data_IF_377942999351
#
_entry.id   IF_377942999351
#
_cell.length_a   1.000
_cell.length_b   1.000
_cell.length_c   1.000
_cell.angle_alpha   90.00
_cell.angle_beta   90.00
_cell.angle_gamma   90.00
#
_symmetry.space_group_name_H-M   'P 1'
#
loop_
_entity.id
_entity.type
_entity.pdbx_description
1 polymer ?
#
# COMPACT_ATOMS: atom_id res chain seq x y z
N UNK A 1 17.71 7.04 17.15
CA UNK A 1 18.68 6.64 16.67
C UNK A 1 19.47 7.72 16.00
N UNK A 2 21.16 7.88 15.72
CA UNK A 2 21.96 8.72 15.18
C UNK A 2 21.37 8.76 13.70
N UNK A 3 21.29 10.01 12.78
CA UNK A 3 21.33 9.94 11.23
C UNK A 3 22.04 9.01 10.53
N UNK A 4 23.06 9.46 10.90
CA UNK A 4 24.45 8.54 10.38
C UNK A 4 24.05 6.99 10.47
N UNK A 5 23.52 6.81 11.88
CA UNK A 5 23.25 4.96 12.02
C UNK A 5 22.33 4.62 10.75
N UNK A 6 21.29 5.42 10.89
CA UNK A 6 19.71 5.42 9.82
C UNK A 6 20.74 5.06 8.59
N UNK A 7 21.20 6.37 8.06
CA UNK A 7 21.73 6.45 6.51
C UNK A 7 22.68 5.06 6.33
N UNK A 8 23.34 4.35 7.13
CA UNK A 8 24.02 2.87 6.73
C UNK A 8 23.38 2.18 6.87
N UNK A 9 22.05 1.88 7.85
CA UNK A 9 21.42 0.86 8.02
C UNK A 9 20.50 0.76 6.26
N UNK A 10 19.87 2.14 6.12
CA UNK A 10 19.25 1.96 4.72
C UNK A 10 20.15 1.94 3.39
N UNK A 11 21.41 2.23 3.36
CA UNK A 11 22.45 2.39 2.51
C UNK A 11 22.92 0.67 2.13
N UNK A 12 23.11 0.06 3.25
CA UNK A 12 23.53 -1.50 3.11
C UNK A 12 22.43 -2.03 2.48
N UNK A 13 21.19 -2.00 3.07
CA UNK A 13 19.92 -2.57 3.02
C UNK A 13 19.11 -2.70 1.29
N UNK A 14 19.43 -1.41 0.70
CA UNK A 14 18.89 -0.80 -0.35
C UNK A 14 20.13 -1.43 -1.07
N UNK A 15 21.45 -1.32 -1.06
CA UNK A 15 22.34 -1.76 -1.86
C UNK A 15 22.21 -3.16 -1.74
N UNK A 16 22.22 -4.25 -0.90
CA UNK A 16 21.81 -5.72 -0.88
C UNK A 16 20.89 -5.90 -1.57
N UNK A 17 20.03 -5.43 -1.65
CA UNK A 17 18.25 -5.98 -2.65
C UNK A 17 18.70 -5.11 -4.21
N UNK A 18 19.66 -4.17 -3.98
CA UNK A 18 19.56 -3.86 -5.60
C UNK A 18 20.19 -4.61 -6.27
N UNK A 19 21.79 -5.14 -5.74
CA UNK A 19 22.74 -6.43 -5.93
C UNK A 19 21.85 -7.83 -6.23
N UNK A 20 20.71 -8.30 -5.57
CA UNK A 20 19.99 -9.33 -5.93
C UNK A 20 18.84 -9.70 -7.05
N UNK A 21 19.08 -8.06 -7.57
CA UNK A 21 18.41 -8.13 -9.51
C UNK A 21 18.89 -8.34 -10.13
N UNK A 22 19.03 -9.46 -10.97
CA UNK A 22 19.51 -9.50 -12.26
C UNK A 22 19.96 -8.71 -13.54
N UNK A 23 19.03 -7.84 -13.77
CA UNK A 23 19.01 -7.09 -14.71
C UNK A 23 19.61 -5.70 -14.38
N UNK A 24 21.06 -5.84 -15.12
CA UNK A 24 22.20 -4.60 -15.02
C UNK A 24 21.70 -3.24 -15.23
N UNK A 25 20.51 -2.50 -16.56
CA UNK A 25 20.08 -1.22 -16.49
C UNK A 25 19.27 -1.18 -15.42
N UNK A 26 18.22 -1.70 -14.86
CA UNK A 26 17.11 -1.66 -14.13
C UNK A 26 18.20 -1.35 -12.31
N UNK A 27 19.07 -2.34 -12.13
CA UNK A 27 20.06 -1.61 -10.84
C UNK A 27 20.68 0.04 -11.21
N UNK A 28 21.28 0.12 -12.04
CA UNK A 28 21.44 1.30 -12.73
C UNK A 28 20.90 2.13 -12.36
N UNK A 29 19.60 2.12 -12.87
CA UNK A 29 17.94 3.14 -12.64
C UNK A 29 18.04 3.41 -11.15
N UNK A 30 17.60 2.22 -10.33
CA UNK A 30 17.70 2.20 -9.10
C UNK A 30 17.97 3.09 -8.13
N UNK A 31 19.44 2.75 -8.62
CA UNK A 31 20.53 3.72 -7.80
C UNK A 31 20.61 5.05 -7.60
N UNK A 32 19.61 5.56 -8.61
CA UNK A 32 19.15 7.41 -9.16
C UNK A 32 17.97 7.26 -8.06
N UNK A 33 16.52 6.63 -8.52
CA UNK A 33 14.91 7.15 -8.60
C UNK A 33 14.98 6.13 -7.09
N UNK A 34 15.21 5.66 -6.37
CA UNK A 34 14.98 5.19 -4.91
C UNK A 34 14.50 6.07 -4.02
N UNK A 35 13.35 6.27 -3.57
CA UNK A 35 13.40 6.96 -2.25
C UNK A 35 12.54 6.15 -1.32
N UNK A 36 13.07 5.89 0.03
CA UNK A 36 13.03 5.45 1.14
C UNK A 36 11.74 6.29 2.31
N UNK A 37 10.51 6.34 2.75
CA UNK A 37 10.03 7.35 3.50
C UNK A 37 9.28 6.51 4.31
N UNK A 38 8.09 6.80 5.12
CA UNK A 38 7.29 6.56 5.70
C UNK A 38 7.24 5.69 7.11
N UNK A 39 7.15 4.53 7.71
CA UNK A 39 7.27 4.40 8.70
C UNK A 39 8.82 3.42 9.57
N UNK A 40 9.51 3.29 8.35
CA UNK A 40 10.84 2.51 9.07
C UNK A 40 11.64 3.55 9.62
N UNK A 41 11.85 4.85 8.95
CA UNK A 41 12.63 6.14 9.45
C UNK A 41 12.17 6.28 10.58
N UNK A 42 10.43 6.63 10.99
CA UNK A 42 10.40 7.09 12.56
C UNK A 42 10.58 5.78 12.96
N UNK A 43 10.07 4.51 13.19
CA UNK A 43 10.20 3.08 13.80
C UNK A 43 12.40 3.33 14.70
N UNK A 44 12.77 3.27 13.47
CA UNK A 44 14.55 3.96 13.72
C UNK A 44 14.84 5.28 14.19
N UNK A 45 13.86 5.84 14.35
CA UNK A 45 14.59 6.84 15.04
C UNK A 45 14.04 7.15 16.64
N UNK A 46 12.80 6.65 16.62
CA UNK A 46 12.04 5.82 18.54
C UNK A 46 12.89 4.56 18.75
N UNK A 47 13.99 3.87 17.97
CA UNK A 47 14.62 2.72 18.63
C UNK A 47 13.27 1.77 18.51
N UNK A 48 12.22 1.79 17.82
CA UNK A 48 11.12 0.22 17.83
C UNK A 48 11.96 -0.67 16.48
N UNK A 49 11.20 -1.95 16.59
CA UNK A 49 11.60 -2.75 15.18
C UNK A 49 10.44 -2.19 13.80
N UNK A 50 11.31 -2.18 12.66
CA UNK A 50 11.38 -1.61 11.50
C UNK A 50 10.51 -2.95 10.93
N UNK A 51 9.21 -2.39 11.07
CA UNK A 51 8.25 -3.73 10.16
C UNK A 51 8.63 -3.73 8.57
N UNK A 52 8.69 -2.99 7.77
CA UNK A 52 8.45 -2.78 6.72
C UNK A 52 9.48 -1.54 6.37
N UNK A 53 10.23 -1.68 4.99
CA UNK A 53 10.90 -0.71 4.36
C UNK A 53 10.12 0.24 2.82
N UNK A 54 9.28 0.68 3.06
CA UNK A 54 8.34 1.36 1.71
C UNK A 54 9.17 2.25 1.32
N UNK A 55 9.83 1.07 -0.04
CA UNK A 55 10.28 1.70 -1.44
C UNK A 55 9.59 1.97 -2.32
N UNK A 56 9.92 3.26 -2.66
CA UNK A 56 9.09 4.53 -3.94
C UNK A 56 10.48 4.85 -4.63
N UNK A 57 9.70 4.80 -5.98
CA UNK A 57 10.65 5.19 -7.01
C UNK A 57 9.87 6.57 -7.71
N UNK A 58 11.10 7.06 -7.86
CA UNK A 58 10.75 8.79 -8.52
C UNK A 58 10.17 8.72 -9.53
N UNK A 59 10.72 7.54 -10.75
CA UNK A 59 10.45 7.75 -12.43
C UNK A 59 9.92 6.69 -12.53
N UNK A 60 8.81 6.65 -13.52
CA UNK A 60 7.48 6.29 -13.66
C UNK A 60 7.94 4.95 -14.81
N UNK A 61 9.08 5.06 -15.64
CA UNK A 61 9.77 4.24 -16.53
C UNK A 61 10.46 3.46 -15.83
N UNK A 62 11.38 3.67 -14.68
CA UNK A 62 11.97 2.77 -13.64
C UNK A 62 11.30 2.31 -13.03
N UNK A 63 9.98 2.63 -12.33
CA UNK A 63 9.09 2.09 -11.64
C UNK A 63 8.15 0.77 -12.47
N UNK A 64 7.86 1.01 -13.66
CA UNK A 64 7.37 0.29 -14.10
C UNK A 64 8.74 -0.78 -15.16
N UNK A 65 9.68 -0.91 -15.04
CA UNK A 65 10.75 -1.77 -15.21
C UNK A 65 10.77 -2.54 -14.07
N UNK A 66 10.53 -1.89 -12.54
CA UNK A 66 10.97 -2.78 -11.76
C UNK A 66 9.89 -3.72 -11.72
N UNK A 67 8.24 -3.14 -11.56
CA UNK A 67 7.15 -3.99 -11.56
C UNK A 67 6.92 -4.67 -12.67
N UNK A 68 7.40 -4.75 -13.95
CA UNK A 68 7.45 -5.91 -14.74
C UNK A 68 8.71 -6.73 -14.72
N UNK A 69 9.59 -6.42 -13.97
CA UNK A 69 11.22 -7.46 -13.18
C UNK A 69 10.22 -7.97 -12.23
N UNK A 70 9.62 -7.78 -11.19
CA UNK A 70 8.74 -8.83 -10.18
C UNK A 70 7.53 -9.39 -10.45
N UNK A 71 6.81 -9.14 -11.34
CA UNK A 71 5.71 -9.52 -12.30
C UNK A 71 6.06 -11.09 -13.59
N UNK A 72 7.00 -10.77 -13.87
CA UNK A 72 7.69 -11.32 -14.55
C UNK A 72 8.39 -12.90 -13.43
N UNK A 73 8.69 -12.45 -12.32
CA UNK A 73 9.50 -13.60 -11.37
C UNK A 73 8.47 -14.20 -10.65
N UNK A 74 7.24 -13.44 -10.24
CA UNK A 74 5.95 -14.16 -10.07
C UNK A 74 5.08 -15.13 -10.86
N UNK A 75 4.99 -14.94 -12.47
CA UNK A 75 4.46 -15.53 -13.15
C UNK A 75 5.35 -16.97 -13.74
N UNK A 76 6.50 -16.87 -13.53
CA UNK A 76 7.15 -18.05 -13.20
C UNK A 76 7.16 -18.80 -12.35
N UNK A 77 6.83 -18.55 -11.18
CA UNK A 77 6.51 -19.69 -10.59
C UNK A 77 5.26 -19.80 -10.07
N UNK A 78 4.08 -19.02 -10.56
CA UNK A 78 2.36 -19.06 -10.62
C UNK A 78 2.42 -19.70 -11.56
N UNK A 79 2.11 -19.59 -12.61
CA UNK A 79 1.70 -19.73 -14.38
C UNK A 79 1.83 -18.38 -14.65
N UNK A 80 2.57 -18.52 -16.13
CA UNK A 80 1.84 -17.35 -16.76
C UNK A 80 0.59 -16.66 -17.19
N UNK A 81 0.74 -15.35 -17.46
CA UNK A 81 -0.80 -14.49 -17.15
C UNK A 81 -1.13 -14.29 -15.43
N UNK A 82 -0.74 -15.20 -14.83
CA UNK A 82 -1.49 -15.10 -13.40
C UNK A 82 -1.76 -13.03 -12.94
N UNK A 83 -0.37 -12.46 -13.20
CA UNK A 83 -0.37 -11.22 -12.85
C UNK A 83 -0.25 -10.64 -14.09
N UNK A 84 -0.46 -9.13 -14.25
CA UNK A 84 -0.42 -8.44 -15.58
C UNK A 84 -0.37 -7.17 -14.77
N UNK A 85 0.45 -6.18 -15.94
CA UNK A 85 -0.09 -4.22 -15.65
C UNK A 85 -0.44 -3.83 -16.28
N UNK A 86 -1.37 -3.07 -15.68
CA UNK A 86 -2.38 -2.37 -16.23
C UNK A 86 -1.38 -1.03 -15.85
N UNK A 87 -2.22 -0.14 -17.48
CA UNK A 87 -1.56 1.35 -17.74
C UNK A 87 -2.86 2.16 -17.75
N UNK A 88 -2.79 3.44 -16.76
CA UNK A 88 -3.80 4.36 -16.69
C UNK A 88 -3.19 5.61 -17.37
N UNK A 89 -3.22 5.87 -18.25
CA UNK A 89 -3.11 7.21 -18.93
C UNK A 89 -4.54 8.41 -18.62
N UNK A 90 -3.87 9.27 -17.95
CA UNK A 90 -4.57 10.67 -17.85
C UNK A 90 -5.04 11.39 -18.68
N UNK A 91 -4.76 10.61 -20.33
CA UNK A 91 -5.68 11.35 -21.46
C UNK A 91 -6.90 11.20 -21.87
N UNK A 92 -7.37 10.16 -20.68
CA UNK A 92 -8.92 9.66 -20.72
C UNK A 92 -9.58 10.08 -19.20
N UNK A 93 -10.28 11.45 -19.27
CA UNK A 93 -11.20 11.68 -18.22
C UNK A 93 -12.74 10.58 -17.67
N UNK A 94 -12.29 10.49 -16.28
CA UNK A 94 -13.16 8.76 -16.48
C UNK A 94 -14.26 8.86 -16.15
N UNK A 95 -15.19 9.90 -16.88
CA UNK A 95 -16.68 10.37 -16.71
C UNK A 95 -17.62 9.18 -17.38
N UNK A 96 -16.93 8.42 -18.49
CA UNK A 96 -17.78 7.88 -19.43
C UNK A 96 -17.37 6.15 -19.53
N UNK A 97 -16.52 5.98 -18.85
CA UNK A 97 -16.38 4.09 -19.22
C UNK A 97 -17.32 3.36 -18.58
N UNK A 98 -17.71 2.22 -19.30
CA UNK A 98 -19.01 1.09 -19.00
C UNK A 98 -17.81 0.55 -18.00
N UNK A 99 -18.15 0.14 -16.90
CA UNK A 99 -17.43 -0.92 -15.77
C UNK A 99 -17.36 -2.09 -16.26
N UNK A 100 -18.11 -2.44 -17.29
CA UNK A 100 -17.39 -3.90 -17.84
C UNK A 100 -16.63 -3.56 -18.91
N UNK A 101 -16.04 -3.15 -19.41
CA UNK A 101 -14.96 -2.78 -20.94
C UNK A 101 -13.89 -3.48 -19.90
N UNK A 102 -13.24 -4.12 -20.69
CA UNK A 102 -12.01 -5.00 -20.29
C UNK A 102 -11.12 -3.95 -20.18
N UNK A 103 -10.89 -3.56 -18.63
CA UNK A 103 -9.49 -2.79 -18.79
C UNK A 103 -8.36 -3.43 -19.61
N UNK A 104 -7.43 -2.26 -20.60
CA UNK A 104 -6.51 -2.70 -22.07
C UNK A 104 -5.43 -3.95 -21.01
N UNK A 105 -6.17 -4.91 -21.24
CA UNK A 105 -4.96 -5.85 -20.45
C UNK A 105 -3.96 -6.10 -21.66
N UNK A 106 -2.90 -5.56 -20.92
CA UNK A 106 -1.60 -5.71 -21.83
C UNK A 106 -1.18 -7.26 -21.90
N UNK A 107 -1.68 -8.22 -22.07
CA UNK A 107 -1.78 -9.43 -22.54
C UNK A 107 -0.23 -9.40 -22.90
N UNK A 108 0.71 -9.72 -22.36
CA UNK A 108 2.05 -10.47 -22.55
C UNK A 108 2.04 -10.91 -24.01
N UNK A 109 3.04 -10.70 -25.40
CA UNK A 109 2.58 -10.84 -26.67
C UNK A 109 4.10 -10.51 -27.71
N UNK A 110 4.92 -10.22 -26.69
CA UNK A 110 6.34 -9.99 -27.72
C UNK A 110 6.58 -8.88 -28.47
N UNK A 111 5.63 -7.75 -28.13
CA UNK A 111 5.48 -6.91 -28.99
C UNK A 111 5.70 -5.22 -27.79
N UNK A 112 6.96 -5.36 -27.56
CA UNK A 112 7.93 -4.07 -27.12
C UNK A 112 6.79 -3.49 -26.01
N UNK A 113 7.03 -4.23 -24.97
CA UNK A 113 7.10 -3.65 -23.82
C UNK A 113 7.95 -1.88 -23.67
N UNK A 114 9.10 -2.38 -24.55
CA UNK A 114 9.83 -1.33 -24.70
C UNK A 114 9.20 -0.24 -25.43
N UNK A 115 7.98 -0.14 -26.24
CA UNK A 115 7.58 0.98 -26.43
C UNK A 115 6.86 1.34 -25.01
N UNK A 116 6.32 0.70 -24.48
CA UNK A 116 5.39 1.29 -23.11
C UNK A 116 6.60 2.21 -22.14
N UNK A 117 7.40 1.96 -22.38
CA UNK A 117 8.24 3.27 -21.20
C UNK A 117 8.78 4.44 -22.13
N UNK A 118 8.36 4.06 -23.77
CA UNK A 118 8.76 5.25 -24.57
C UNK A 118 7.59 6.02 -24.48
N UNK A 119 6.10 5.80 -24.46
CA UNK A 119 5.14 6.40 -24.27
C UNK A 119 4.50 6.82 -22.67
N UNK A 120 4.78 5.96 -21.41
CA UNK A 120 4.84 6.90 -20.38
C UNK A 120 5.09 8.60 -20.12
N UNK A 121 4.12 9.21 -19.70
CA UNK A 121 4.01 10.20 -19.17
C UNK A 121 4.07 10.99 -17.76
N UNK A 122 4.54 12.04 -17.11
CA UNK A 122 4.31 12.24 -16.32
C UNK A 122 2.55 12.56 -15.87
N UNK A 123 2.54 11.71 -14.78
CA UNK A 123 0.78 11.44 -14.32
C UNK A 123 0.55 10.37 -14.77
N UNK A 124 1.01 9.53 -15.49
CA UNK A 124 0.34 8.00 -16.12
C UNK A 124 0.81 7.24 -14.35
N UNK A 125 -0.41 6.24 -14.25
CA UNK A 125 -0.59 5.36 -12.92
C UNK A 125 -0.38 4.26 -13.34
N UNK A 126 0.18 3.06 -13.00
CA UNK A 126 1.04 2.11 -12.92
C UNK A 126 0.33 1.10 -11.90
N UNK A 127 -0.92 0.42 -12.15
CA UNK A 127 -1.63 -0.76 -10.99
C UNK A 127 -1.28 -2.42 -11.62
N UNK A 128 -1.16 -3.52 -10.36
CA UNK A 128 -0.88 -5.27 -10.97
C UNK A 128 -2.23 -5.58 -10.91
N UNK A 129 -2.68 -5.97 -11.75
CA UNK A 129 -4.22 -7.06 -11.78
C UNK A 129 -3.63 -8.31 -11.87
N UNK A 130 -4.34 -8.88 -11.08
CA UNK A 130 -4.31 -10.58 -10.68
C UNK A 130 -5.89 -11.06 -11.51
N UNK A 131 -5.27 -12.61 -12.34
CA UNK A 131 -6.19 -12.91 -13.06
C UNK A 131 -7.48 -13.54 -11.70
N UNK A 132 -8.55 -13.68 -11.92
CA UNK A 132 -9.79 -13.54 -11.54
C UNK A 132 -9.79 -15.26 -11.20
N UNK A 133 -9.63 -15.59 -9.98
CA UNK A 133 -9.62 -17.08 -9.72
C UNK A 133 -8.28 -17.46 -8.53
N UNK A 134 -7.33 -16.62 -8.44
CA UNK A 134 -6.32 -16.45 -7.72
C UNK A 134 -6.20 -15.05 -6.55
N UNK A 135 -7.51 -15.41 -6.28
CA UNK A 135 -7.95 -13.75 -5.43
C UNK A 135 -7.05 -13.85 -4.35
N UNK A 136 -5.64 -13.09 -4.33
CA UNK A 136 -4.94 -13.00 -3.41
C UNK A 136 -4.19 -14.34 -3.20
N UNK A 137 -2.61 -14.27 -3.37
CA UNK A 137 -2.01 -15.74 -2.59
C UNK A 137 -1.72 -14.76 -1.36
N UNK A 138 -2.81 -14.68 -0.57
CA UNK A 138 -2.82 -14.68 0.88
C UNK A 138 -2.49 -15.90 1.21
N UNK A 139 -0.94 -16.37 0.89
CA UNK A 139 -0.32 -17.22 2.02
C UNK A 139 -1.47 -17.14 3.42
N UNK A 140 -1.89 -18.07 3.76
CA UNK A 140 -3.02 -18.15 5.18
C UNK A 140 -1.88 -17.38 6.25
N UNK A 141 -1.09 -16.22 5.85
CA UNK A 141 0.03 -16.23 7.43
C UNK A 141 -0.06 -14.67 7.42
N UNK A 142 -1.36 -14.04 7.04
CA UNK A 142 -1.18 -12.44 7.28
C UNK A 142 -1.61 -12.11 8.89
N UNK A 143 -0.57 -12.33 9.57
CA UNK A 143 -0.35 -11.93 10.95
C UNK A 143 1.30 -11.70 11.70
N UNK A 144 2.23 -12.63 10.85
CA UNK A 144 3.06 -13.15 11.38
C UNK A 144 4.90 -12.89 10.67
N UNK A 145 4.47 -13.72 9.32
CA UNK A 145 5.64 -13.90 8.29
C UNK A 145 6.75 -12.69 7.39
N UNK A 146 6.60 -11.77 8.62
CA UNK A 146 7.39 -10.81 7.79
C UNK A 146 8.89 -11.57 8.51
N UNK A 147 8.97 -12.41 9.29
CA UNK A 147 10.32 -12.85 10.08
C UNK A 147 10.72 -14.66 9.69
N UNK A 148 9.73 -15.32 8.67
CA UNK A 148 10.22 -16.34 8.70
C UNK A 148 10.82 -16.57 6.81
N UNK A 149 12.28 -15.62 6.93
CA UNK A 149 13.09 -16.44 6.09
C UNK A 149 13.57 -17.76 6.72
N UNK A 150 12.83 -18.41 6.29
CA UNK A 150 13.43 -19.94 6.37
C UNK A 150 14.69 -19.57 5.02
N UNK A 151 15.92 -19.42 5.67
CA UNK A 151 17.00 -19.42 4.88
C UNK A 151 17.46 -20.19 3.83
N UNK A 152 16.21 -21.26 3.40
CA UNK A 152 16.29 -22.00 2.00
C UNK A 152 15.34 -21.37 0.98
N UNK A 153 14.70 -20.62 1.05
CA UNK A 153 14.12 -19.95 0.32
C UNK A 153 14.34 -18.48 -0.73
N UNK A 154 15.14 -18.25 -0.36
CA UNK A 154 16.14 -17.01 -0.80
C UNK A 154 15.68 -15.41 -0.20
N UNK A 155 16.55 -14.63 -0.53
CA UNK A 155 16.25 -13.24 0.08
C UNK A 155 15.39 -12.35 -0.94
N UNK A 156 14.56 -11.86 -1.05
CA UNK A 156 14.17 -10.55 -1.74
C UNK A 156 13.18 -11.39 -2.93
N UNK A 157 12.61 -12.37 -2.63
CA UNK A 157 11.41 -12.85 -3.46
C UNK A 157 10.09 -12.48 -3.03
N UNK A 158 9.55 -12.55 -4.17
CA UNK A 158 7.56 -11.82 -4.45
C UNK A 158 7.21 -12.75 -3.12
N UNK A 159 6.90 -12.06 -1.75
CA UNK A 159 6.06 -13.13 -1.03
C UNK A 159 4.43 -12.73 -1.22
N UNK A 160 4.21 -11.51 -1.43
CA UNK A 160 2.29 -10.60 -2.04
C UNK A 160 2.64 -9.81 -2.52
N UNK A 161 1.42 -9.78 -3.66
CA UNK A 161 1.50 -8.83 -4.75
C UNK A 161 0.05 -8.26 -4.58
N UNK A 162 0.03 -7.30 -4.44
CA UNK A 162 -1.78 -6.42 -4.59
C UNK A 162 -1.32 -5.20 -5.68
N UNK A 163 -2.27 -5.03 -6.08
CA UNK A 163 -2.43 -3.84 -7.28
C UNK A 163 -1.67 -2.67 -7.19
N UNK A 164 -1.43 -2.43 -5.70
CA UNK A 164 -0.57 -1.18 -5.12
C UNK A 164 0.73 -0.94 -4.53
N UNK A 165 1.08 -2.48 -4.39
CA UNK A 165 2.23 -2.60 -3.87
C UNK A 165 2.88 -4.14 -3.83
N UNK A 166 4.17 -4.35 -4.40
CA UNK A 166 4.47 -5.97 -4.08
C UNK A 166 5.75 -6.11 -2.64
N UNK A 167 5.07 -7.41 -2.26
CA UNK A 167 5.73 -7.02 -0.72
C UNK A 167 6.58 -8.35 -0.72
N UNK A 168 8.34 -7.96 -0.51
CA UNK A 168 8.98 -9.17 -0.65
C UNK A 168 10.15 -9.38 0.87
N UNK A 169 10.39 -11.05 0.44
CA UNK A 169 10.97 -11.27 1.95
C UNK A 169 11.83 -10.42 2.54
N UNK A 170 12.62 -10.36 3.46
CA UNK A 170 13.55 -9.63 4.08
C UNK A 170 12.78 -7.96 4.58
N UNK A 171 11.47 -7.64 4.74
CA UNK A 171 11.00 -6.72 5.23
C UNK A 171 10.83 -5.48 3.85
N UNK A 172 10.39 -5.46 2.68
CA UNK A 172 10.69 -4.89 1.53
C UNK A 172 9.56 -4.84 1.03
N UNK A 173 8.69 -3.76 0.86
CA UNK A 173 7.64 -3.60 0.44
C UNK A 173 7.80 -1.84 -0.81
N UNK A 174 7.50 -2.58 -2.13
CA UNK A 174 7.58 -1.64 -2.99
C UNK A 174 6.31 -1.20 -3.52
N UNK A 175 6.24 0.59 -3.40
CA UNK A 175 4.94 0.86 -3.02
C UNK A 175 4.85 1.56 -4.64
N UNK A 176 3.93 1.21 -5.67
CA UNK A 176 3.39 0.86 -7.08
C UNK A 176 2.65 2.32 -6.89
N UNK A 177 1.46 2.23 -6.18
CA UNK A 177 0.11 3.27 -5.80
C UNK A 177 0.84 4.51 -6.64
N UNK A 178 2.21 4.98 -5.95
CA UNK A 178 2.74 6.46 -5.87
C UNK A 178 3.89 6.72 -6.23
N UNK A 179 4.58 7.14 -7.50
CA UNK A 179 5.71 7.35 -7.67
C UNK A 179 6.08 8.90 -7.54
N UNK A 180 7.47 9.61 -7.81
CA UNK A 180 7.68 11.07 -8.16
C UNK A 180 8.40 11.34 -6.40
N UNK A 181 8.80 12.54 -6.74
CA UNK A 181 9.53 12.98 -5.73
C UNK A 181 9.26 12.64 -4.48
N UNK A 182 10.52 13.40 -3.08
CA UNK A 182 9.74 13.18 -1.75
C UNK A 182 8.07 13.82 -1.40
N UNK A 183 8.52 15.35 -2.35
CA UNK A 183 7.26 15.66 -2.14
C UNK A 183 5.81 15.71 -2.48
N UNK A 184 6.04 14.71 -3.44
CA UNK A 184 4.80 14.35 -4.33
C UNK A 184 4.21 12.86 -3.80
N UNK A 185 5.25 12.09 -3.25
CA UNK A 185 4.67 10.96 -2.42
C UNK A 185 4.25 11.27 -0.81
N UNK A 186 4.98 12.75 -0.16
CA UNK A 186 4.67 12.96 0.78
C UNK A 186 3.52 13.69 1.09
N UNK A 187 2.90 14.47 0.19
CA UNK A 187 1.49 14.83 -0.58
C UNK A 187 -0.04 13.78 -0.20
N UNK A 188 0.70 12.54 -0.54
CA UNK A 188 -0.32 11.41 -0.33
C UNK A 188 -0.80 10.54 1.22
N UNK A 189 0.47 11.18 1.85
CA UNK A 189 0.26 10.69 3.28
C UNK A 189 -0.84 11.87 4.02
N UNK A 190 -1.39 11.14 5.32
CA UNK A 190 -2.24 11.30 5.66
C UNK A 190 -1.31 11.89 7.07
N UNK A 191 -0.40 11.53 7.33
CA UNK A 191 0.21 11.96 8.93
C UNK A 191 1.40 12.20 8.74
N UNK A 192 2.33 13.86 9.35
CA UNK A 192 3.10 14.24 9.25
C UNK A 192 4.39 14.06 10.11
N UNK A 193 4.05 12.53 10.89
CA UNK A 193 5.20 11.91 11.34
C UNK A 193 6.26 10.99 10.24
N UNK A 194 5.30 10.75 9.63
CA UNK A 194 6.22 9.29 8.71
C UNK A 194 6.57 10.47 7.46
N UNK A 195 7.05 11.75 7.28
CA UNK A 195 7.41 12.79 5.94
C UNK A 195 9.38 13.13 6.29
N UNK A 196 10.04 12.12 7.05
CA UNK A 196 11.28 11.61 7.10
C UNK A 196 11.33 10.67 5.81
N UNK A 197 12.63 11.49 4.58
CA UNK A 197 12.84 10.61 3.82
C UNK A 197 14.13 10.00 3.73
N UNK A 198 14.51 9.27 2.79
CA UNK A 198 16.30 9.30 2.42
C UNK A 198 16.12 8.77 0.89
N UNK A 199 17.22 9.05 -0.06
CA UNK A 199 17.45 8.46 -1.08
C UNK A 199 18.95 8.14 -1.24
N UNK A 200 19.42 7.92 -2.27
CA UNK A 200 21.55 7.04 -2.05
C UNK A 200 22.05 8.62 -1.97
N UNK A 201 21.85 9.43 -2.80
CA UNK A 201 22.36 10.75 -3.53
C UNK A 201 22.76 11.32 -2.18
N UNK A 202 21.29 12.09 -1.46
CA UNK A 202 20.99 12.74 -0.19
C UNK A 202 21.69 12.30 1.30
N UNK A 203 21.30 11.00 1.48
CA UNK A 203 20.99 9.87 2.63
C UNK A 203 19.83 11.03 3.52
N UNK A 204 19.74 10.71 4.32
CA UNK A 204 18.63 10.88 5.56
C UNK A 204 18.30 11.96 6.10
N UNK A 205 17.24 12.64 5.16
CA UNK A 205 16.64 14.20 5.25
C UNK A 205 15.77 13.98 6.55
N UNK A 206 15.61 15.05 7.80
CA UNK A 206 14.58 14.59 8.86
C UNK A 206 14.03 16.38 8.50
N UNK A 207 12.27 15.96 8.67
CA UNK A 207 11.61 17.11 8.49
C UNK A 207 11.27 17.55 10.36
N UNK A 208 11.33 18.93 10.47
CA UNK A 208 11.21 19.71 11.82
C UNK A 208 9.98 19.13 12.36
N UNK A 209 8.73 19.16 11.49
CA UNK A 209 7.34 18.88 11.98
C UNK A 209 7.14 17.47 12.30
N UNK A 210 8.16 16.66 11.23
CA UNK A 210 7.84 15.31 11.65
C UNK A 210 8.68 15.02 12.71
N UNK A 211 9.86 15.11 13.03
CA UNK A 211 10.50 15.26 14.43
C UNK A 211 10.17 15.88 15.66
N UNK A 212 8.94 16.70 15.92
CA UNK A 212 8.19 17.55 16.66
C UNK A 212 7.24 16.24 16.99
N UNK A 213 6.42 15.86 16.20
CA UNK A 213 5.53 14.74 16.26
C UNK A 213 6.19 13.54 16.84
N UNK A 214 7.41 13.32 16.46
CA UNK A 214 7.84 11.91 16.56
C UNK A 214 8.18 11.66 18.06
N UNK A 215 8.67 12.98 18.60
CA UNK A 215 9.16 13.79 19.85
C UNK A 215 8.11 13.00 20.99
N UNK A 216 6.91 14.54 20.34
CA UNK A 216 5.63 14.28 20.99
C UNK A 216 4.52 13.01 21.22
N UNK A 217 4.60 12.13 20.34
CA UNK A 217 4.05 11.42 20.28
C UNK A 217 2.80 11.12 19.69
N UNK A 218 2.56 12.30 19.10
CA UNK A 218 1.48 13.29 18.55
C UNK A 218 0.99 13.23 16.95
N UNK A 219 0.06 12.52 16.48
CA UNK A 219 -0.13 12.69 15.36
C UNK A 219 -1.05 13.74 14.57
N UNK A 220 -0.44 14.36 14.06
CA UNK A 220 -1.01 15.47 13.63
C UNK A 220 -1.36 15.35 11.73
N UNK A 221 -2.32 15.29 11.48
CA UNK A 221 -3.49 14.83 10.50
C UNK A 221 -3.00 16.35 9.14
N UNK A 222 -2.63 16.03 8.02
CA UNK A 222 -2.40 16.67 6.89
C UNK A 222 -2.95 17.00 5.88
N UNK A 223 -4.40 16.17 6.00
CA UNK A 223 -5.35 16.01 4.80
C UNK A 223 -4.88 14.18 4.03
N UNK A 224 -5.42 13.73 3.91
CA UNK A 224 -5.54 12.26 2.72
C UNK A 224 -6.69 12.52 1.62
N UNK A 225 -6.33 11.80 0.47
CA UNK A 225 -7.35 11.18 -0.43
C UNK A 225 -8.37 10.13 0.07
N UNK A 226 -7.52 9.75 1.45
CA UNK A 226 -8.61 8.47 1.91
C UNK A 226 -8.73 8.77 3.30
N UNK A 227 -9.44 9.54 3.99
CA UNK A 227 -10.17 9.94 5.38
C UNK A 227 -10.52 8.63 5.76
N UNK A 228 -11.21 8.06 5.11
CA UNK A 228 -11.45 6.91 5.94
C UNK A 228 -10.97 5.70 6.39
N UNK A 229 -9.65 5.44 5.90
CA UNK A 229 -8.37 5.09 5.75
C UNK A 229 -7.55 5.74 6.61
N UNK A 230 -7.99 6.85 7.13
CA UNK A 230 -7.24 7.60 7.75
C UNK A 230 -7.45 7.39 9.32
N UNK A 231 -8.71 7.28 9.55
CA UNK A 231 -9.63 6.94 10.75
C UNK A 231 -8.94 5.16 11.24
N UNK A 232 -9.02 4.63 10.75
CA UNK A 232 -8.46 3.15 11.06
C UNK A 232 -7.07 3.14 11.18
N UNK A 233 -6.21 4.04 10.69
CA UNK A 233 -5.05 4.06 10.87
C UNK A 233 -4.91 4.70 12.22
N UNK A 234 -5.32 5.60 12.52
CA UNK A 234 -5.31 6.37 13.78
C UNK A 234 -5.66 5.61 15.00
N UNK A 235 -6.47 4.34 14.92
CA UNK A 235 -6.96 3.78 15.83
C UNK A 235 -6.03 2.48 16.10
N UNK A 236 -4.66 2.31 14.96
CA UNK A 236 -4.13 1.55 14.70
C UNK A 236 -2.89 2.40 15.42
N UNK A 237 -2.58 3.69 15.43
CA UNK A 237 -1.62 4.55 16.03
C UNK A 237 -1.83 4.39 17.67
N UNK A 238 -3.01 5.31 17.93
CA UNK A 238 -3.66 4.73 19.55
C UNK A 238 -3.13 3.99 20.43
N UNK A 239 -3.20 2.38 19.92
CA UNK A 239 -2.91 1.33 20.53
C UNK A 239 -1.78 1.45 20.22
N UNK A 240 -0.74 2.02 19.50
CA UNK A 240 0.87 1.91 19.86
C UNK A 240 1.69 3.43 20.84
N UNK A 241 0.32 4.10 21.03
CA UNK A 241 0.71 4.84 22.40
C UNK A 241 0.80 6.26 21.75
N UNK A 242 0.98 6.24 20.31
CA UNK A 242 0.38 7.93 19.89
C UNK A 242 -0.92 8.50 20.59
N UNK A 243 -1.14 9.67 20.40
CA UNK A 243 -1.79 11.27 21.09
C UNK A 243 -2.35 11.20 19.80
N UNK A 244 -3.82 11.15 19.61
CA UNK A 244 -4.58 12.13 18.07
C UNK A 244 -5.57 13.06 19.41
N UNK A 245 -5.09 14.48 18.70
CA UNK A 245 -6.26 16.08 19.13
C UNK A 245 -6.97 15.32 18.30
N UNK A 246 -8.19 15.84 19.34
CA UNK A 246 -9.52 16.08 18.64
C UNK A 246 -9.81 16.48 17.32
N UNK A 247 -8.79 17.90 17.25
CA UNK A 247 -9.01 18.67 16.11
C UNK A 247 -8.56 17.83 14.96
N UNK A 248 -7.89 16.48 14.85
CA UNK A 248 -7.31 16.02 13.65
C UNK A 248 -8.87 15.06 13.31
N UNK A 249 -9.66 14.48 14.28
CA UNK A 249 -10.85 13.65 14.32
C UNK A 249 -11.77 14.59 13.27
N UNK A 250 -11.93 15.90 13.41
CA UNK A 250 -13.02 16.34 13.50
C UNK A 250 -12.20 17.45 11.61
N UNK A 251 -11.20 17.27 11.31
CA UNK A 251 -10.38 17.37 9.99
C UNK A 251 -10.51 16.35 9.13
N UNK A 252 -10.65 15.11 9.32
CA UNK A 252 -10.42 13.63 8.95
C UNK A 252 -12.41 13.83 8.42
N UNK A 253 -13.21 14.10 9.16
CA UNK A 253 -14.41 14.06 9.69
C UNK A 253 -14.91 15.12 8.30
N UNK A 254 -14.81 16.19 8.36
CA UNK A 254 -14.77 17.07 7.53
C UNK A 254 -14.61 16.50 5.90
N UNK A 255 -13.28 16.43 6.01
CA UNK A 255 -13.11 15.50 4.75
C UNK A 255 -14.06 14.34 4.45
N UNK A 256 -13.88 13.69 4.95
CA UNK A 256 -14.79 12.74 4.44
C UNK A 256 -16.09 12.45 4.12
N UNK A 257 -16.84 13.78 4.41
CA UNK A 257 -18.01 14.71 4.06
C UNK A 257 -17.84 14.57 2.84
N UNK A 258 -17.01 15.08 2.04
CA UNK A 258 -16.45 15.18 0.61
C UNK A 258 -16.78 14.11 -0.14
N UNK A 259 -16.95 12.52 0.29
CA UNK A 259 -16.67 11.74 -0.45
C UNK A 259 -18.37 10.69 -0.33
N UNK A 260 -18.65 10.53 -1.25
CA UNK A 260 -20.32 9.24 -0.99
C UNK A 260 -19.75 8.26 -1.10
N UNK A 261 -20.11 7.72 0.57
CA UNK A 261 -19.60 6.15 0.96
C UNK A 261 -20.79 5.26 1.09
N UNK A 262 -21.97 6.08 0.16
CA UNK A 262 -22.97 4.99 -0.26
C UNK A 262 -22.28 3.94 -1.62
N UNK A 263 -21.33 4.81 -2.19
CA UNK A 263 -21.37 4.28 -3.76
C UNK A 263 -20.45 3.33 -3.31
N UNK A 264 -19.75 2.03 -3.48
CA UNK A 264 -19.69 0.70 -3.13
C UNK A 264 -17.85 1.12 -3.74
N UNK A 265 -17.87 1.68 -4.83
CA UNK A 265 -16.84 1.88 -5.55
C UNK A 265 -15.87 3.07 -4.57
N UNK A 266 -16.55 4.14 -4.18
CA UNK A 266 -15.72 4.87 -3.38
C UNK A 266 -15.61 4.45 -2.31
N UNK A 267 -16.41 3.62 -1.44
CA UNK A 267 -15.74 2.74 -0.01
C UNK A 267 -14.78 1.88 -0.27
N UNK A 268 -14.79 1.10 -1.15
CA UNK A 268 -14.07 0.49 -1.56
C UNK A 268 -12.29 1.17 -1.89
N UNK A 269 -12.21 2.20 -2.07
CA UNK A 269 -10.84 3.19 -2.79
C UNK A 269 -10.89 3.61 -1.26
N UNK A 270 -11.50 4.28 -0.20
CA UNK A 270 -11.51 4.51 0.94
C UNK A 270 -10.68 3.76 1.76
N UNK A 271 -11.46 2.34 1.81
CA UNK A 271 -10.70 1.51 2.64
C UNK A 271 -9.77 1.03 2.10
N UNK A 272 -8.88 1.17 0.88
CA UNK A 272 -7.57 0.79 -0.06
C UNK A 272 -6.47 1.01 1.10
N UNK A 273 -5.90 -0.25 1.47
CA UNK A 273 -4.71 -0.98 2.25
C UNK A 273 -5.06 -0.31 4.28
N UNK A 274 -6.21 -0.84 3.98
CA UNK A 274 -7.12 -0.88 5.52
C UNK A 274 -7.34 -2.28 5.41
N UNK A 275 -6.57 -2.94 6.98
CA UNK A 275 -6.97 -4.87 7.13
C UNK A 275 -8.10 -5.24 5.99
N UNK A 276 -7.19 -6.12 4.96
CA UNK A 276 -8.52 -6.57 4.48
C UNK A 276 -9.67 -7.97 4.72
N UNK A 277 -9.23 -7.86 5.74
CA UNK A 277 -10.11 -9.34 6.56
C UNK A 277 -11.79 -8.55 6.28
N UNK A 278 -11.68 -7.31 7.29
CA UNK A 278 -12.46 -6.71 7.68
C UNK A 278 -13.04 -5.95 6.44
N UNK A 279 -12.53 -5.60 5.88
CA UNK A 279 -13.16 -4.58 5.10
C UNK A 279 -13.67 -5.46 3.58
N UNK A 280 -13.07 -6.75 3.28
CA UNK A 280 -13.79 -7.91 2.43
C UNK A 280 -15.09 -8.29 3.22
N UNK A 281 -14.73 -8.53 3.89
CA UNK A 281 -16.28 -8.64 4.62
C UNK A 281 -17.40 -7.68 4.40
N UNK A 282 -17.07 -6.49 4.60
CA UNK A 282 -18.49 -5.38 4.62
C UNK A 282 -18.54 -5.17 3.33
N UNK A 283 -17.36 -5.39 2.23
CA UNK A 283 -17.68 -5.44 1.01
C UNK A 283 -18.42 -6.61 -0.11
N UNK A 284 -18.22 -7.59 0.70
CA UNK A 284 -18.79 -8.61 -0.19
C UNK A 284 -20.30 -8.69 0.36
N UNK A 285 -20.91 -8.41 2.07
CA UNK A 285 -21.92 -8.43 2.50
C UNK A 285 -22.84 -7.21 1.63
N UNK A 286 -22.25 -5.97 1.13
CA UNK A 286 -23.05 -4.96 0.70
C UNK A 286 -23.28 -5.37 -0.84
N UNK A 287 -22.03 -6.01 -1.54
CA UNK A 287 -22.47 -6.23 -2.89
C UNK A 287 -23.06 -7.78 -2.86
N UNK A 288 -23.62 -8.77 -2.33
CA UNK A 288 -24.50 -9.51 -2.07
C UNK A 288 -26.14 -9.15 -2.22
N UNK A 289 -26.37 -7.63 -1.41
CA UNK A 289 -27.46 -7.29 -1.24
C UNK A 289 -27.62 -6.44 -2.55
N UNK A 290 -26.59 -5.74 -2.69
CA UNK A 290 -27.22 -4.96 -4.21
C UNK A 290 -27.39 -6.23 -5.48
N UNK A 291 -26.77 -6.89 -5.07
CA UNK A 291 -26.80 -8.66 -6.62
C UNK A 291 -28.53 -8.74 -6.04
N UNK A 292 -28.88 -8.64 -5.24
CA UNK A 292 -30.11 -9.33 -4.87
C UNK A 292 -31.30 -8.31 -4.57
N UNK A 293 -31.31 -7.47 -4.36
CA UNK A 293 -32.85 -5.88 -4.42
C UNK A 293 -32.48 -5.07 -5.98
N UNK A 294 -31.69 -5.40 -6.63
CA UNK A 294 -31.24 -4.98 -7.97
C UNK A 294 -30.75 -3.28 -8.12
N UNK A 295 -30.79 -2.69 -9.42
CA UNK A 295 -30.16 -1.05 -9.67
C UNK A 295 -30.75 0.00 -9.13
N UNK A 296 -31.30 0.07 -8.10
CA UNK A 296 -32.29 0.88 -7.48
C UNK A 296 -32.14 1.10 -6.05
N UNK A 297 -31.19 0.19 -5.43
CA UNK A 297 -31.30 0.37 -3.56
C UNK A 297 -29.69 1.22 -3.69
N UNK A 298 -30.79 2.57 -2.78
CA UNK A 298 -29.70 2.95 -2.60
C UNK A 298 -29.15 2.64 -0.32
N UNK A 299 -27.86 2.39 -0.48
CA UNK A 299 -27.71 1.72 0.51
C UNK A 299 -27.64 2.62 1.66
N UNK A 300 -29.19 2.97 2.45
CA UNK A 300 -29.70 3.53 3.60
C UNK A 300 -27.87 3.64 4.27
N UNK A 301 -27.97 4.91 5.46
CA UNK A 301 -27.21 4.39 6.14
C UNK A 301 -27.49 3.75 7.44
N UNK A 302 -28.74 3.50 7.93
CA UNK A 302 -28.73 2.49 9.06
C UNK A 302 -28.22 1.16 8.81
N UNK A 303 -28.94 0.70 7.63
CA UNK A 303 -28.37 -0.72 6.60
C UNK A 303 -26.74 -0.86 6.46
N UNK A 304 -25.73 0.46 6.40
CA UNK A 304 -24.71 0.30 7.06
C UNK A 304 -24.18 -0.34 8.23
N UNK A 305 -24.67 0.61 9.19
CA UNK A 305 -24.47 0.77 10.44
C UNK A 305 -24.80 -1.14 11.06
N UNK A 306 -25.72 -1.61 11.02
CA UNK A 306 -26.11 -2.77 10.93
C UNK A 306 -25.20 -4.32 10.55
N UNK A 307 -24.75 -3.31 9.33
CA UNK A 307 -23.50 -5.05 8.48
C UNK A 307 -22.02 -4.06 9.35
N UNK A 308 -22.24 -3.43 9.46
CA UNK A 308 -20.58 -2.53 10.24
C UNK A 308 -21.06 -3.65 11.44
N UNK A 309 -21.82 -3.25 12.16
CA UNK A 309 -22.07 -3.93 13.87
C UNK A 309 -21.78 -5.41 13.61
N UNK A 310 -22.93 -6.04 12.48
CA UNK A 310 -22.56 -8.06 12.77
C UNK A 310 -21.03 -8.00 12.22
N UNK A 311 -20.04 -7.43 11.19
CA UNK A 311 -18.82 -7.59 10.72
C UNK A 311 -17.71 -7.22 12.18
N UNK A 312 -18.23 -6.60 12.68
CA UNK A 312 -17.31 -6.36 13.99
C UNK A 312 -17.62 -7.07 15.44
N UNK A 313 -18.84 -7.39 15.59
CA UNK A 313 -19.33 -8.25 16.31
C UNK A 313 -18.94 -9.56 16.27
N UNK A 314 -18.98 -10.45 15.30
CA UNK A 314 -17.84 -11.92 15.17
C UNK A 314 -16.51 -11.80 15.26
N UNK A 315 -15.98 -10.56 15.43
CA UNK A 315 -14.30 -10.51 15.35
C UNK A 315 -14.24 -9.98 16.61
N UNK A 316 -15.34 -9.83 17.74
CA UNK A 316 -14.64 -9.42 19.17
C UNK A 316 -14.83 -11.03 19.69
N UNK A 317 -15.41 -12.17 19.34
CA UNK A 317 -15.95 -13.17 19.29
C UNK A 317 -14.55 -14.14 18.98
N UNK A 318 -14.28 -14.15 18.14
CA UNK A 318 -12.51 -14.48 17.39
C UNK A 318 -11.57 -13.85 18.28
N UNK A 319 -11.23 -12.65 18.73
CA UNK A 319 -10.23 -12.67 19.77
C UNK A 319 -10.25 -12.94 20.73
N UNK A 320 -11.38 -13.25 21.22
CA UNK A 320 -11.68 -13.47 22.95
C UNK A 320 -11.63 -15.06 22.86
N UNK A 321 -11.96 -15.79 21.89
CA UNK A 321 -11.87 -17.07 21.67
C UNK A 321 -10.21 -17.60 21.16
N UNK A 322 -9.48 -16.89 20.86
CA UNK A 322 -7.85 -16.67 20.48
C UNK A 322 -7.37 -16.57 21.91
N UNK A 323 -7.25 -15.50 22.56
CA UNK A 323 -7.44 -15.20 24.15
C UNK A 323 -7.22 -16.57 25.06
N UNK A 324 -8.28 -17.06 24.76
CA UNK A 324 -9.52 -18.45 25.75
C UNK A 324 -7.70 -19.54 25.24
N UNK A 325 -7.56 -19.65 24.00
CA UNK A 325 -6.75 -20.74 23.43
C UNK A 325 -5.48 -20.81 23.90
N UNK A 326 -4.76 -19.54 23.78
CA UNK A 326 -3.49 -19.74 24.44
C UNK A 326 -3.09 -19.78 25.97
N UNK A 327 -4.17 -19.59 26.84
CA UNK A 327 -4.03 -19.79 28.17
C UNK A 327 -4.76 -21.71 28.06
N UNK A 328 -4.88 -22.27 27.75
CA UNK A 328 -5.17 -23.82 27.67
C UNK A 328 -4.29 -24.62 28.23
#
# INVERSE_FOLDING_TARGET
MKTRTINKILTAKTNDWIESIDHKELRKLLKKDIVITGGSIASMLLQEPVNDYDIYISNVTTLAMLVEYYVKDFNKEHGEGTAFIVHHSDTYEDDDRDPNEPHQRLYDTEHSLSGLYGCLKEGDRIEIGLESGIGMVASNEEENSHDAANEEQGKYRTVFLSSNAITLSDKIQIIVRFYGDHKEIHSNFDFVHARNWWTLETGVVLNVKSMECLMSRELIYSGSKYPLASLFRTRKFIIRGWRCPISNFIKMAVQLNEFDLKNIHVLREQLTGVDALYCKALINACQTKVNCEGSDFELGADYMCEVIEKVMENQESDEENAENSENG
#
